data_IF_807621532029
#
_entry.id   IF_807621532029
#
_cell.length_a   1.000
_cell.length_b   1.000
_cell.length_c   1.000
_cell.angle_alpha   90.00
_cell.angle_beta   90.00
_cell.angle_gamma   90.00
#
_symmetry.space_group_name_H-M   'P 1'
#
loop_
_entity.id
_entity.type
_entity.pdbx_description
1 polymer ?
#
# COMPACT_ATOMS: atom_id res chain seq x y z
N UNK A 1 -13.50 8.64 12.00
CA UNK A 1 -12.84 7.41 13.06
C UNK A 1 -11.67 7.48 11.76
N UNK A 2 -10.44 6.91 12.39
CA UNK A 2 -9.20 6.85 11.85
C UNK A 2 -9.54 5.20 10.40
N UNK A 3 -9.32 5.85 9.31
CA UNK A 3 -8.84 4.47 8.79
C UNK A 3 -7.83 3.97 8.27
N UNK A 4 -7.55 2.58 7.83
CA UNK A 4 -6.09 2.02 7.66
C UNK A 4 -6.63 1.82 6.08
N UNK A 5 -5.88 2.76 5.33
CA UNK A 5 -6.04 2.04 3.69
C UNK A 5 -4.74 1.84 2.94
N UNK A 6 -4.53 0.96 2.15
CA UNK A 6 -4.03 0.32 1.34
C UNK A 6 -3.91 1.02 -0.40
N UNK A 7 -3.60 2.27 -0.49
CA UNK A 7 -3.92 2.92 -1.78
C UNK A 7 -2.39 2.37 -2.49
N UNK A 8 -2.43 1.88 -4.03
CA UNK A 8 -1.41 1.29 -4.81
C UNK A 8 -2.01 1.48 -6.22
N UNK A 9 -1.04 1.05 -6.94
CA UNK A 9 -1.76 0.86 -7.95
C UNK A 9 -0.87 -0.71 -8.42
N UNK A 10 -1.73 -1.69 -9.21
CA UNK A 10 -1.34 -2.77 -9.75
C UNK A 10 -1.56 -3.51 -11.14
N UNK A 11 -0.24 -4.18 -11.82
CA UNK A 11 -0.59 -4.85 -12.74
C UNK A 11 -1.93 -6.03 -12.78
N UNK A 12 -2.66 -6.06 -14.04
CA UNK A 12 -3.53 -6.51 -14.42
C UNK A 12 -3.60 -8.08 -13.40
N UNK A 13 -2.30 -8.50 -13.70
CA UNK A 13 -2.36 -10.21 -12.82
C UNK A 13 -1.40 -10.16 -11.66
N UNK A 14 -1.89 -8.86 -11.16
CA UNK A 14 -1.70 -8.79 -9.14
C UNK A 14 -0.44 -8.41 -8.96
N UNK A 15 0.48 -7.77 -9.84
CA UNK A 15 1.53 -7.37 -9.15
C UNK A 15 1.63 -6.25 -8.78
N UNK A 16 2.94 -5.39 -7.70
CA UNK A 16 3.15 -3.85 -7.40
C UNK A 16 4.30 -3.46 -8.17
N UNK A 17 5.63 -4.63 -8.72
CA UNK A 17 6.72 -4.14 -9.12
C UNK A 17 6.95 -5.98 -9.50
N UNK A 18 7.98 -5.66 -10.36
CA UNK A 18 8.50 -6.51 -11.19
C UNK A 18 9.49 -7.63 -10.25
N UNK A 19 10.39 -8.45 -10.92
CA UNK A 19 11.45 -9.00 -9.79
C UNK A 19 12.65 -8.60 -9.71
N UNK A 20 13.00 -7.59 -9.92
CA UNK A 20 13.99 -6.36 -9.48
C UNK A 20 13.44 -5.48 -9.39
N UNK A 21 12.14 -5.15 -8.20
CA UNK A 21 11.38 -4.48 -7.73
C UNK A 21 11.87 -2.82 -8.65
N UNK A 22 10.85 -3.10 -10.44
CA UNK A 22 10.95 -1.75 -11.06
C UNK A 22 9.17 -1.27 -10.94
N UNK A 23 9.56 -0.38 -11.05
CA UNK A 23 8.03 -0.02 -11.38
C UNK A 23 7.78 0.54 -12.78
N UNK A 24 8.72 0.38 -13.73
CA UNK A 24 8.82 1.12 -14.88
C UNK A 24 7.22 1.02 -15.75
N UNK A 25 6.58 -0.64 -15.50
CA UNK A 25 5.57 -0.62 -15.87
C UNK A 25 4.31 0.21 -15.46
N UNK A 26 4.52 1.25 -14.68
CA UNK A 26 3.48 1.76 -13.71
C UNK A 26 3.65 3.27 -14.46
N UNK A 27 4.91 4.01 -14.91
CA UNK A 27 5.66 5.16 -15.04
C UNK A 27 5.09 5.33 -16.58
N UNK A 28 4.87 4.35 -17.66
CA UNK A 28 4.52 4.52 -18.78
C UNK A 28 3.08 4.51 -19.08
N UNK A 29 1.62 4.36 -18.42
CA UNK A 29 0.70 4.34 -18.17
C UNK A 29 0.39 5.17 -18.24
N UNK A 30 -0.85 6.08 -19.26
CA UNK A 30 -1.59 7.21 -19.55
C UNK A 30 -2.06 7.18 -18.30
N UNK A 31 -2.43 8.16 -17.32
CA UNK A 31 -3.35 8.59 -16.55
C UNK A 31 -4.02 10.30 -16.47
N UNK A 32 -4.80 10.56 -16.02
CA UNK A 32 -5.25 11.78 -15.83
C UNK A 32 -5.05 12.13 -14.05
N UNK A 33 -4.18 13.30 -13.95
CA UNK A 33 -3.80 13.54 -12.39
C UNK A 33 -5.41 14.28 -12.09
N UNK A 34 -6.19 14.51 -12.23
CA UNK A 34 -7.20 15.39 -12.18
C UNK A 34 -8.45 13.99 -12.06
N UNK A 35 -8.15 13.28 -12.65
CA UNK A 35 -9.14 11.79 -12.50
C UNK A 35 -9.25 10.94 -11.47
N UNK A 36 -10.50 9.95 -11.35
CA UNK A 36 -10.41 9.13 -10.07
C UNK A 36 -9.22 9.00 -9.57
N UNK A 37 -9.15 8.86 -7.98
CA UNK A 37 -7.64 8.40 -7.51
C UNK A 37 -6.55 9.49 -7.25
N UNK A 38 -7.55 11.03 -7.38
CA UNK A 38 -6.41 11.62 -7.11
C UNK A 38 -5.49 11.79 -5.89
N UNK A 39 -4.30 12.06 -6.40
CA UNK A 39 -3.20 11.64 -5.50
C UNK A 39 -3.51 12.97 -4.20
N UNK A 40 -3.23 14.13 -4.62
CA UNK A 40 -3.76 14.75 -4.02
C UNK A 40 -4.84 15.71 -3.19
N UNK A 41 -5.64 14.95 -3.38
CA UNK A 41 -7.40 14.47 -2.41
C UNK A 41 -6.48 13.45 -1.14
N UNK A 42 -6.49 12.37 -2.14
CA UNK A 42 -5.89 11.45 -0.79
C UNK A 42 -5.18 12.08 0.18
N UNK A 43 -3.92 12.02 -0.09
CA UNK A 43 -2.82 12.63 0.61
C UNK A 43 -3.46 13.65 1.60
N UNK A 44 -4.03 14.44 1.04
CA UNK A 44 -4.79 15.66 2.64
C UNK A 44 -5.24 14.82 3.70
N UNK A 45 -6.12 13.62 2.96
CA UNK A 45 -6.94 12.38 4.07
C UNK A 45 -6.14 12.34 5.18
N UNK A 46 -4.57 12.08 5.07
CA UNK A 46 -3.58 10.93 5.61
C UNK A 46 -3.26 11.87 6.58
N UNK A 47 -2.83 11.25 8.02
CA UNK A 47 -1.93 11.81 8.92
C UNK A 47 -0.92 10.92 9.11
N UNK A 48 -0.73 9.97 8.87
CA UNK A 48 0.68 9.09 9.13
C UNK A 48 0.67 7.83 8.04
N UNK A 49 1.57 7.52 7.58
CA UNK A 49 2.42 6.64 6.81
C UNK A 49 2.79 5.76 7.30
N UNK A 50 2.78 4.50 6.74
CA UNK A 50 3.69 3.36 6.81
C UNK A 50 4.17 2.69 5.62
N UNK A 51 5.19 1.80 5.78
CA UNK A 51 5.80 1.33 4.80
C UNK A 51 6.98 0.27 5.06
N UNK A 52 7.01 -0.96 4.49
CA UNK A 52 8.25 -1.61 4.36
C UNK A 52 9.70 -1.84 4.09
N UNK A 53 10.04 -2.21 4.33
CA UNK A 53 11.59 -2.18 4.12
C UNK A 53 12.01 -1.77 2.47
N UNK A 54 11.16 -2.65 1.98
CA UNK A 54 12.01 -2.49 0.09
C UNK A 54 10.99 -1.31 -0.53
N UNK A 55 10.14 -1.49 0.27
CA UNK A 55 9.26 0.07 -0.32
C UNK A 55 10.21 1.47 0.03
N UNK A 56 10.48 1.55 1.40
CA UNK A 56 11.74 2.37 1.37
C UNK A 56 12.91 2.49 1.31
N UNK A 57 13.68 1.56 0.84
CA UNK A 57 14.96 1.46 0.30
C UNK A 57 14.65 1.82 -1.40
N UNK A 58 13.41 1.41 -1.89
CA UNK A 58 12.95 2.26 -3.38
C UNK A 58 12.85 3.68 -3.20
N UNK A 59 12.19 4.13 -2.32
CA UNK A 59 11.77 5.56 -2.25
C UNK A 59 13.11 6.17 -2.60
N UNK A 60 13.95 5.90 -1.52
CA UNK A 60 14.73 6.62 -1.11
C UNK A 60 16.20 6.44 -2.18
N UNK A 61 15.77 5.41 -2.86
CA UNK A 61 17.01 5.58 -4.19
C UNK A 61 16.66 6.37 -4.95
N UNK A 62 14.86 6.35 -5.18
CA UNK A 62 14.45 6.94 -6.20
C UNK A 62 14.88 8.83 -5.85
N UNK A 63 14.46 9.10 -4.73
CA UNK A 63 15.14 10.26 -4.10
C UNK A 63 16.19 11.25 -4.34
N UNK A 64 17.07 10.22 -4.26
CA UNK A 64 18.75 10.13 -4.50
C UNK A 64 19.35 10.15 -6.15
N UNK A 65 18.35 9.78 -6.87
CA UNK A 65 18.48 9.54 -8.19
C UNK A 65 17.44 11.12 -9.07
N UNK A 66 16.50 11.26 -7.87
CA UNK A 66 15.77 12.76 -9.11
C UNK A 66 16.14 14.08 -8.59
N UNK A 67 16.86 13.99 -7.17
CA UNK A 67 16.95 15.25 -6.12
C UNK A 67 16.19 15.52 -5.19
N UNK A 68 15.09 15.15 -5.42
CA UNK A 68 13.76 15.50 -4.83
C UNK A 68 13.69 15.40 -3.39
N UNK A 69 12.99 15.97 -2.71
CA UNK A 69 12.82 16.12 -1.39
C UNK A 69 12.11 14.94 -0.88
N UNK A 70 12.13 14.37 0.41
CA UNK A 70 11.14 13.85 0.70
C UNK A 70 9.61 14.09 0.97
N UNK A 71 8.70 13.02 0.20
CA UNK A 71 7.61 13.45 -0.11
C UNK A 71 6.44 13.72 0.35
N UNK A 72 6.62 13.06 2.04
CA UNK A 72 5.98 13.04 3.21
C UNK A 72 5.74 13.68 3.92
N UNK A 73 4.99 15.34 4.42
CA UNK A 73 4.61 15.65 5.59
C UNK A 73 4.29 15.18 6.92
N UNK A 74 3.86 14.31 6.44
CA UNK A 74 3.25 13.27 8.45
C UNK A 74 4.17 12.22 8.60
N UNK A 75 4.52 11.72 9.51
CA UNK A 75 5.22 11.15 10.79
C UNK A 75 5.18 9.99 10.15
N UNK A 76 5.71 9.08 9.30
CA UNK A 76 6.34 7.76 8.58
C UNK A 76 7.09 6.95 8.87
N UNK A 77 6.52 5.92 9.29
CA UNK A 77 6.45 4.69 10.36
C UNK A 77 7.58 3.55 8.92
N UNK A 78 8.79 3.13 9.07
CA UNK A 78 9.38 1.67 8.05
C UNK A 78 9.55 0.63 9.08
N UNK A 79 8.66 -0.55 8.94
CA UNK A 79 9.17 -1.59 9.23
C UNK A 79 10.06 -2.23 8.88
N UNK A 80 10.71 -2.66 9.69
CA UNK A 80 12.10 -3.43 9.12
C UNK A 80 13.13 -3.99 10.43
N UNK A 81 13.73 -5.05 10.25
CA UNK A 81 14.61 -5.84 10.99
C UNK A 81 15.81 -4.93 10.62
N UNK A 82 16.21 -4.67 10.10
CA UNK A 82 17.43 -4.06 9.46
C UNK A 82 17.77 -2.84 9.94
N UNK A 83 18.92 -1.98 10.64
CA UNK A 83 19.09 -1.15 10.75
C UNK A 83 19.00 -0.18 9.31
N UNK A 84 18.77 1.44 9.06
CA UNK A 84 18.69 2.05 7.55
C UNK A 84 18.59 3.20 8.04
N UNK A 85 19.60 3.78 6.84
CA UNK A 85 19.79 5.00 7.04
C UNK A 85 18.80 5.67 7.16
N UNK A 86 18.23 6.64 7.83
CA UNK A 86 17.05 8.41 7.53
C UNK A 86 17.76 9.17 6.44
N UNK A 87 16.67 10.27 6.08
CA UNK A 87 16.53 11.06 5.44
C UNK A 87 16.47 11.98 5.86
N UNK A 88 17.17 13.09 5.76
CA UNK A 88 17.15 14.52 6.68
C UNK A 88 15.85 15.54 6.08
N UNK A 89 14.94 15.67 7.35
CA UNK A 89 14.06 16.87 6.94
C UNK A 89 12.92 15.59 7.48
N UNK A 90 12.90 14.28 7.21
CA UNK A 90 11.42 13.23 7.45
C UNK A 90 11.31 13.09 8.64
N UNK A 91 10.35 13.02 8.80
CA UNK A 91 9.94 12.50 10.14
C UNK A 91 9.72 11.02 10.54
N UNK A 92 10.43 10.23 10.20
CA UNK A 92 11.11 8.81 10.22
C UNK A 92 10.87 7.84 11.11
N UNK A 93 10.05 7.14 11.57
CA UNK A 93 10.19 6.27 12.73
C UNK A 93 10.55 4.40 12.47
N UNK A 94 11.57 3.94 12.40
CA UNK A 94 11.87 2.80 12.31
C UNK A 94 11.23 2.10 13.71
N UNK A 95 10.33 0.90 12.97
CA UNK A 95 9.57 0.04 13.71
C UNK A 95 9.45 -1.72 13.41
N UNK A 96 10.30 -2.35 14.75
CA UNK A 96 9.46 -3.96 14.12
C UNK A 96 8.79 -4.79 15.48
N UNK A 97 8.43 -6.01 14.94
CA UNK A 97 7.60 -6.71 15.43
C UNK A 97 6.47 -6.74 14.97
N UNK A 98 5.88 -6.82 16.21
CA UNK A 98 3.80 -6.96 15.51
C UNK A 98 3.30 -5.77 14.62
N UNK A 99 2.18 -5.59 13.85
CA UNK A 99 1.71 -4.71 13.12
C UNK A 99 0.67 -3.92 14.11
N UNK A 100 0.17 -4.80 15.16
CA UNK A 100 -0.62 -4.30 15.85
C UNK A 100 -0.55 -2.80 16.91
N UNK A 101 0.81 -3.03 18.29
CA UNK A 101 1.68 -1.80 18.96
C UNK A 101 1.75 -0.58 17.71
N UNK A 102 2.16 -1.38 16.26
CA UNK A 102 2.83 -0.42 15.41
C UNK A 102 1.17 0.96 14.53
N UNK A 103 0.37 0.03 14.71
CA UNK A 103 -0.75 0.41 13.90
C UNK A 103 -1.06 1.80 15.17
N UNK A 104 -1.04 1.17 16.44
CA UNK A 104 -1.32 2.32 17.77
C UNK A 104 -0.96 3.12 17.92
N UNK A 105 0.26 3.14 17.21
CA UNK A 105 1.48 4.57 17.13
C UNK A 105 0.85 5.45 16.11
N UNK A 106 0.39 4.36 15.00
CA UNK A 106 0.33 5.35 13.51
C UNK A 106 -1.07 6.25 14.35
N UNK A 107 -2.09 5.79 14.37
CA UNK A 107 -3.68 6.01 14.75
C UNK A 107 -3.41 7.46 16.16
N UNK A 108 -2.45 7.23 16.65
CA UNK A 108 -2.20 8.52 17.58
C UNK A 108 -1.38 9.57 16.63
N UNK A 109 -0.30 9.17 16.11
CA UNK A 109 0.02 10.36 15.47
C UNK A 109 -1.12 10.33 14.07
N UNK A 110 -1.88 9.89 13.82
CA UNK A 110 -2.90 10.25 12.25
C UNK A 110 -3.57 11.42 12.92
N UNK A 111 -4.10 11.46 14.02
CA UNK A 111 -5.27 12.93 14.62
C UNK A 111 -6.58 12.92 14.26
N UNK A 112 -6.59 11.24 13.75
CA UNK A 112 -8.30 11.20 13.84
C UNK A 112 -8.79 11.34 11.69
N UNK A 113 -7.17 11.70 11.00
CA UNK A 113 -7.12 11.22 9.80
C UNK A 113 -6.83 9.87 9.56
N UNK A 114 -7.02 9.44 8.45
CA UNK A 114 -6.38 8.19 7.73
C UNK A 114 -4.78 7.79 7.40
N UNK A 115 -4.58 6.45 8.14
CA UNK A 115 -3.09 5.73 8.42
C UNK A 115 -2.65 5.17 6.59
N UNK A 116 -1.84 5.73 6.14
CA UNK A 116 -1.42 4.83 4.61
C UNK A 116 -0.66 4.17 4.56
N UNK A 117 -1.04 3.09 3.91
CA UNK A 117 -0.56 1.63 4.02
C UNK A 117 0.27 2.15 2.66
N UNK A 118 1.34 2.68 2.30
CA UNK A 118 2.41 2.95 0.89
C UNK A 118 2.46 1.49 0.04
N UNK A 119 2.94 0.29 1.25
CA UNK A 119 3.54 -1.18 0.46
C UNK A 119 4.78 -1.72 1.62
N UNK A 120 5.05 -2.71 1.42
CA UNK A 120 4.73 -4.12 0.18
C UNK A 120 3.24 -4.64 0.49
N UNK A 121 2.88 -5.51 -0.68
CA UNK A 121 1.59 -6.01 -0.26
C UNK A 121 1.88 -6.86 1.20
N UNK A 122 2.47 -7.54 0.97
CA UNK A 122 2.96 -8.46 2.76
C UNK A 122 2.79 -7.76 3.66
N UNK A 123 3.35 -6.74 4.17
CA UNK A 123 2.90 -5.05 5.25
C UNK A 123 1.66 -5.37 5.06
N UNK A 124 0.98 -4.85 3.95
CA UNK A 124 -0.82 -4.69 4.00
C UNK A 124 -1.49 -5.95 4.40
N UNK A 125 -0.88 -7.24 3.89
CA UNK A 125 -1.73 -8.58 4.36
C UNK A 125 -1.51 -8.74 5.74
N UNK A 126 -0.42 -8.34 6.72
CA UNK A 126 -0.52 -8.48 8.08
C UNK A 126 -1.40 -7.50 8.48
N UNK A 127 -1.59 -6.33 8.40
CA UNK A 127 -2.29 -4.93 8.91
C UNK A 127 -3.82 -5.94 8.62
N UNK A 128 -4.27 -6.53 7.59
CA UNK A 128 -5.40 -7.22 7.24
C UNK A 128 -5.37 -8.45 8.45
N UNK A 129 -4.52 -9.58 8.40
CA UNK A 129 -4.80 -10.25 9.41
C UNK A 129 -4.70 -10.04 10.76
N UNK A 130 -4.08 -8.71 11.30
CA UNK A 130 -4.55 -8.08 12.38
C UNK A 130 -6.01 -7.90 12.76
N UNK A 131 -6.80 -7.39 11.45
CA UNK A 131 -8.07 -7.15 11.61
C UNK A 131 -7.76 -5.74 11.88
N UNK A 132 -6.52 -5.04 10.82
CA UNK A 132 -6.67 -3.36 11.19
C UNK A 132 -6.25 -2.40 9.87
N UNK A 133 -6.92 -3.44 8.45
CA UNK A 133 -6.87 -2.69 7.16
C UNK A 133 -8.28 -2.64 7.07
N UNK A 134 -8.84 -1.68 6.56
CA UNK A 134 -9.80 -1.22 6.42
C UNK A 134 -10.36 -1.48 4.62
N UNK A 135 -9.54 -0.37 4.30
CA UNK A 135 -10.09 -0.21 2.68
C UNK A 135 -8.33 -0.89 1.47
N UNK A 136 -8.54 -0.91 0.23
CA UNK A 136 -7.71 -1.12 -0.77
C UNK A 136 -8.68 -0.64 -1.50
N UNK A 137 -7.37 0.49 -1.88
CA UNK A 137 -7.66 1.96 -3.59
C UNK A 137 -6.39 1.26 -4.01
N UNK A 138 -7.04 0.40 -5.18
CA UNK A 138 -6.07 -0.25 -6.45
C UNK A 138 -6.30 0.42 -7.53
N UNK A 139 -5.33 0.91 -8.43
CA UNK A 139 -5.07 1.70 -9.82
C UNK A 139 -4.52 0.23 -10.42
N UNK A 140 -5.40 -0.36 -11.35
CA UNK A 140 -5.16 -2.02 -12.05
C UNK A 140 -4.76 -1.20 -13.38
N UNK A 141 -3.35 -1.24 -14.29
CA UNK A 141 -2.47 -1.24 -15.05
C UNK A 141 -3.20 -2.19 -16.10
N UNK A 142 -3.09 -1.96 -17.47
CA UNK A 142 -3.79 -2.81 -18.75
C UNK A 142 -2.11 -3.92 -19.26
N UNK A 143 -1.42 -4.36 -17.97
CA UNK A 143 -0.11 -4.67 -18.04
C UNK A 143 -0.01 -6.02 -17.53
N UNK A 144 0.43 -7.09 -17.65
CA UNK A 144 1.02 -8.15 -16.67
C UNK A 144 2.35 -8.39 -17.08
N UNK A 145 3.02 -8.68 -15.74
CA UNK A 145 4.51 -9.16 -15.57
C UNK A 145 4.89 -10.63 -15.83
N UNK A 146 3.59 -11.68 -14.92
CA UNK A 146 3.87 -12.65 -15.12
C UNK A 146 4.62 -13.45 -13.67
N UNK A 147 5.29 -12.24 -12.99
CA UNK A 147 6.31 -12.46 -11.44
C UNK A 147 6.28 -11.35 -11.07
N UNK A 148 6.80 -11.32 -10.11
CA UNK A 148 7.11 -10.20 -9.11
C UNK A 148 6.82 -9.60 -7.95
N UNK A 149 6.87 -9.21 -7.07
CA UNK A 149 6.17 -8.54 -5.90
C UNK A 149 4.36 -8.74 -5.84
N UNK A 150 4.09 -9.57 -5.09
CA UNK A 150 2.38 -9.23 -5.21
C UNK A 150 1.64 -8.26 -4.56
N UNK A 151 0.92 -7.92 -5.25
CA UNK A 151 -0.34 -7.15 -4.58
C UNK A 151 -0.85 -7.47 -3.02
N UNK A 152 -1.15 -8.53 -3.24
CA UNK A 152 -1.93 -8.98 -1.42
C UNK A 152 -1.58 -10.70 -1.48
N UNK A 153 -0.42 -11.26 -0.88
CA UNK A 153 0.04 -12.63 -0.63
C UNK A 153 -0.35 -13.41 0.34
N UNK A 154 -1.60 -12.96 0.11
CA UNK A 154 -2.55 -13.69 1.63
C UNK A 154 -3.98 -14.04 0.85
N UNK A 155 -5.18 -15.11 1.52
CA UNK A 155 -6.17 -15.70 1.06
C UNK A 155 -7.34 -14.96 1.61
N UNK A 156 -8.12 -13.15 1.21
CA UNK A 156 -9.11 -12.52 1.80
C UNK A 156 -10.25 -12.30 1.27
N UNK A 157 -11.63 -12.46 1.66
CA UNK A 157 -12.75 -12.07 1.00
C UNK A 157 -12.36 -10.90 0.99
N UNK A 158 -13.11 -9.78 0.05
CA UNK A 158 -12.87 -8.19 -0.33
C UNK A 158 -14.38 -8.08 -0.62
N UNK A 159 -14.66 -6.93 -0.25
CA UNK A 159 -16.16 -6.46 -0.92
C UNK A 159 -16.06 -5.45 -2.12
N UNK A 160 -16.41 -4.98 -2.68
CA UNK A 160 -16.15 -4.30 -4.04
C UNK A 160 -17.35 -3.15 -3.49
N UNK A 161 -16.68 -1.74 -3.79
CA UNK A 161 -17.41 -0.63 -2.72
C UNK A 161 -17.79 0.21 -3.97
N UNK A 162 -16.75 -0.01 -4.96
CA UNK A 162 -16.67 1.48 -6.04
C UNK A 162 -15.80 1.05 -7.20
N UNK A 163 -16.17 1.37 -8.48
CA UNK A 163 -15.14 1.36 -9.51
C UNK A 163 -15.53 2.70 -10.37
N UNK A 164 -14.30 3.00 -10.77
CA UNK A 164 -13.78 3.93 -11.71
C UNK A 164 -13.07 4.05 -12.53
N UNK A 165 -12.46 4.34 -13.68
CA UNK A 165 -12.05 4.70 -15.11
C UNK A 165 -11.26 6.07 -14.77
N UNK A 166 -9.81 5.39 -14.78
CA UNK A 166 -9.05 6.67 -15.22
C UNK A 166 -7.76 6.24 -16.39
N UNK A 167 -7.95 6.86 -17.35
CA UNK A 167 -7.74 6.99 -18.64
C UNK A 167 -7.74 5.05 -18.90
N UNK A 168 -6.03 4.77 -18.50
CA UNK A 168 -5.59 3.15 -18.78
C UNK A 168 -6.48 2.46 -17.49
N UNK A 169 -6.02 2.95 -16.27
CA UNK A 169 -6.28 2.31 -15.37
C UNK A 169 -7.85 2.22 -15.23
N UNK A 170 -8.17 0.83 -14.08
CA UNK A 170 -9.16 0.49 -13.47
C UNK A 170 -9.06 1.02 -12.33
N UNK A 171 -9.56 1.92 -11.75
CA UNK A 171 -9.79 2.62 -10.60
C UNK A 171 -10.73 1.43 -9.58
N UNK A 172 -10.82 0.89 -7.97
CA UNK A 172 -11.20 0.03 -7.73
C UNK A 172 -11.11 0.21 -6.35
N UNK A 173 -12.37 0.32 -5.36
CA UNK A 173 -12.09 0.35 -3.81
C UNK A 173 -12.61 -0.74 -3.28
N UNK A 174 -12.01 -1.58 -2.65
CA UNK A 174 -12.32 -3.00 -1.99
C UNK A 174 -12.30 -2.76 -0.40
N UNK A 175 -13.32 -2.75 0.56
CA UNK A 175 -13.82 -3.23 1.79
C UNK A 175 -12.93 -4.73 2.31
N UNK A 176 -11.55 -4.84 3.05
CA UNK A 176 -11.25 -5.96 3.58
C UNK A 176 -13.19 -6.46 4.49
N UNK A 177 -13.18 -7.63 3.99
CA UNK A 177 -13.84 -8.46 4.56
C UNK A 177 -13.16 -9.56 6.27
N UNK A 178 -12.35 -10.26 5.58
CA UNK A 178 -11.72 -11.19 6.46
C UNK A 178 -10.77 -12.33 5.56
N UNK A 179 -9.95 -13.71 6.82
CA UNK A 179 -9.88 -14.23 5.85
C UNK A 179 -10.26 -15.09 4.99
N UNK A 180 -10.06 -15.77 4.30
CA UNK A 180 -11.02 -16.57 3.23
C UNK A 180 -10.76 -17.43 4.33
N UNK A 181 -12.16 -18.06 4.54
CA UNK A 181 -12.60 -19.13 4.89
C UNK A 181 -11.72 -20.97 4.09
N UNK A 182 -10.97 -21.90 5.17
CA UNK A 182 -10.84 -22.68 4.32
C UNK A 182 -11.90 -23.33 3.69
N UNK A 183 -11.52 -23.72 2.16
CA UNK A 183 -13.13 -24.35 1.38
C UNK A 183 -13.09 -25.78 2.69
N UNK A 184 -14.27 -26.12 2.89
CA UNK A 184 -14.79 -26.97 3.33
C UNK A 184 -14.53 -28.49 2.87
N UNK A 185 -13.89 -29.31 3.09
CA UNK A 185 -13.54 -30.48 2.31
C UNK A 185 -14.91 -31.11 1.96
N UNK A 186 -15.17 -30.81 0.90
CA UNK A 186 -16.57 -31.96 0.31
C UNK A 186 -16.93 -33.13 1.22
N UNK A 187 -17.66 -33.96 1.20
CA UNK A 187 -17.90 -35.13 1.90
C UNK A 187 -17.17 -36.18 0.89
N UNK A 188 -16.06 -36.86 1.36
CA UNK A 188 -15.91 -38.30 0.30
C UNK A 188 -16.66 -39.28 0.37
N UNK A 189 -17.85 -38.99 -0.23
CA UNK A 189 -18.46 -40.23 -1.31
C UNK A 189 -17.98 -41.22 -1.28
#
# INVERSE_FOLDING_TARGET
>A
MTRTVFYTATTLDGYLADEQDSLEWLFRQDSDPEGPFRYDEFIAGVGAVVMGRTTYEWVRAHLQASGEDWPYAMPTWVVTHTELPGITGADLRFAQGEVAPIHAALAEAAGGKDIWVVGGGDLAAQFAEAGLLDQLLVSIAPVTLGAGRPLFPRRFDLELKDVARNRAFVCATYRVVGPMAPSGGGPTS
#
